data_IF_399301764747
#
_entry.id   IF_399301764747
#
_cell.length_a   1.000
_cell.length_b   1.000
_cell.length_c   1.000
_cell.angle_alpha   90.00
_cell.angle_beta   90.00
_cell.angle_gamma   90.00
#
_symmetry.space_group_name_H-M   'P 1'
#
loop_
_entity.id
_entity.type
_entity.pdbx_description
1 polymer ?
#
# COMPACT_ATOMS: atom_id res chain seq x y z
N UNK A 1 5.06 17.36 -7.42
CA UNK A 1 4.71 18.71 -5.95
C UNK A 1 4.38 17.49 -5.33
N UNK A 2 5.68 17.53 -3.85
CA UNK A 2 5.26 17.31 -2.61
C UNK A 2 4.19 18.03 -1.58
N UNK A 3 3.20 17.64 -0.57
CA UNK A 3 2.87 18.45 0.24
C UNK A 3 1.05 19.12 -0.50
N UNK A 4 0.95 18.43 -2.16
CA UNK A 4 -0.13 19.06 -1.69
C UNK A 4 -1.66 18.03 -1.37
N UNK A 5 -1.50 16.74 -0.85
CA UNK A 5 -2.35 15.95 -0.18
C UNK A 5 -2.88 15.04 -1.28
N UNK A 6 -1.97 14.31 -1.97
CA UNK A 6 -2.15 13.36 -3.26
C UNK A 6 -2.55 12.06 -2.85
N UNK A 7 -1.76 11.37 -1.23
CA UNK A 7 -2.32 10.41 -0.37
C UNK A 7 -3.00 10.59 0.42
N UNK A 8 -3.09 11.86 0.38
CA UNK A 8 -4.61 12.20 2.00
C UNK A 8 -5.89 12.09 0.92
N UNK A 9 -5.56 12.74 0.02
CA UNK A 9 -7.07 11.84 -1.00
C UNK A 9 -7.31 10.76 -1.50
N UNK A 10 -6.14 10.23 -1.67
CA UNK A 10 -6.22 8.82 -1.81
C UNK A 10 -6.79 7.72 -0.98
N UNK A 11 -6.09 8.19 0.03
CA UNK A 11 -6.47 7.27 1.48
C UNK A 11 -8.24 8.22 2.14
N UNK A 12 -8.29 9.29 1.65
CA UNK A 12 -10.16 9.36 1.89
C UNK A 12 -10.77 8.64 0.48
N UNK A 13 -10.74 8.52 -0.27
CA UNK A 13 -11.58 7.44 -1.53
C UNK A 13 -10.97 6.32 -0.81
N UNK A 14 -10.19 5.80 -0.41
CA UNK A 14 -9.69 4.06 -0.03
C UNK A 14 -10.96 3.85 1.19
N UNK A 15 -10.90 5.14 2.18
CA UNK A 15 -11.69 4.22 3.17
C UNK A 15 -13.08 5.00 3.16
N UNK A 16 -13.17 5.61 2.23
CA UNK A 16 -14.76 5.74 2.12
C UNK A 16 -15.58 4.50 1.89
N UNK A 17 -16.61 4.40 2.42
CA UNK A 17 -18.11 3.54 3.40
C UNK A 17 -17.94 2.69 1.94
N UNK A 18 -18.95 3.96 0.84
CA UNK A 18 -19.28 3.62 -0.12
C UNK A 18 -18.18 3.00 -1.56
N UNK A 19 -17.13 3.15 -1.37
CA UNK A 19 -15.91 2.82 -1.94
C UNK A 19 -15.81 1.40 -1.51
N UNK A 20 -15.56 1.31 -0.26
CA UNK A 20 -15.54 0.07 0.38
C UNK A 20 -16.28 -0.89 -0.24
N UNK A 21 -17.36 -0.61 -0.16
CA UNK A 21 -18.63 -1.63 -0.50
C UNK A 21 -19.08 -1.98 -1.56
N UNK A 22 -18.13 -1.32 -2.29
CA UNK A 22 -18.18 -1.86 -4.04
C UNK A 22 -16.83 -2.57 -4.38
N UNK A 23 -16.08 -2.31 -3.69
CA UNK A 23 -15.09 -3.24 -4.39
C UNK A 23 -14.98 -4.78 -3.29
N UNK A 24 -14.44 -6.00 -4.07
CA UNK A 24 -14.70 -7.13 -3.43
C UNK A 24 -12.93 -7.25 -2.76
N UNK A 25 -12.36 -6.30 -3.24
CA UNK A 25 -10.81 -6.73 -2.59
C UNK A 25 -10.40 -5.29 -2.59
N UNK A 26 -9.81 -4.48 -1.16
CA UNK A 26 -8.77 -3.61 -1.22
C UNK A 26 -7.38 -4.17 -1.09
N UNK A 27 -6.28 -3.45 -1.74
CA UNK A 27 -5.34 -3.07 -1.90
C UNK A 27 -4.56 -1.90 -1.11
N UNK A 28 -3.74 -1.65 -0.91
CA UNK A 28 -2.62 -0.57 -0.62
C UNK A 28 -0.94 -0.07 -0.49
N UNK A 29 -0.06 -0.12 -1.17
CA UNK A 29 1.00 -0.14 -1.49
C UNK A 29 1.46 1.24 -1.62
N UNK A 30 2.88 0.96 -0.70
CA UNK A 30 4.20 2.40 -0.96
C UNK A 30 4.24 2.10 -2.14
N UNK A 31 4.96 3.33 -3.03
CA UNK A 31 6.01 2.81 -3.99
C UNK A 31 7.17 4.12 -3.62
N UNK A 32 8.55 3.45 -2.66
CA UNK A 32 9.22 4.27 -2.67
C UNK A 32 10.09 4.07 -3.57
N UNK A 33 11.57 5.18 -3.53
CA UNK A 33 12.23 5.19 -4.29
C UNK A 33 13.07 4.54 -4.68
N UNK A 34 13.51 3.50 -4.01
CA UNK A 34 13.94 2.37 -4.07
C UNK A 34 13.44 0.95 -3.11
N UNK A 35 12.29 0.79 -4.71
CA UNK A 35 11.41 -0.33 -4.40
C UNK A 35 12.16 -1.20 -4.69
N UNK A 36 11.41 -2.79 -4.48
CA UNK A 36 11.82 -3.97 -5.10
C UNK A 36 9.91 -4.86 -5.43
N UNK A 37 10.07 -4.90 -6.59
CA UNK A 37 9.05 -5.76 -7.49
C UNK A 37 8.24 -6.57 -6.00
N UNK A 38 9.22 -7.73 -5.82
CA UNK A 38 8.49 -8.45 -4.82
C UNK A 38 7.54 -8.41 -3.95
N UNK A 39 8.42 -7.17 -2.71
CA UNK A 39 7.50 -6.47 -1.27
C UNK A 39 6.42 -6.06 -2.47
N UNK A 40 5.93 -5.21 -3.08
CA UNK A 40 4.90 -4.89 -3.85
C UNK A 40 4.20 -5.94 -4.18
N UNK A 41 4.48 -7.14 -4.78
CA UNK A 41 3.75 -8.18 -5.08
C UNK A 41 2.84 -8.50 -3.33
N UNK A 42 4.13 -8.81 -2.63
CA UNK A 42 3.98 -9.36 -1.01
C UNK A 42 2.68 -8.33 -0.61
N UNK A 43 2.87 -7.35 -0.88
CA UNK A 43 2.36 -6.29 0.00
C UNK A 43 0.44 -6.14 -0.47
N UNK A 44 0.21 -6.57 -1.80
CA UNK A 44 -0.77 -6.80 -2.30
C UNK A 44 -1.54 -8.09 -1.56
N UNK A 45 -0.44 -8.76 -2.34
CA UNK A 45 -1.18 -10.67 -1.91
C UNK A 45 -1.59 -10.77 -0.12
N UNK A 46 -0.61 -10.01 0.72
CA UNK A 46 -1.03 -9.98 1.64
C UNK A 46 -2.92 -9.66 2.36
N UNK A 47 -3.04 -8.40 1.43
CA UNK A 47 -4.50 -8.28 1.24
C UNK A 47 -5.67 -9.27 0.91
N UNK A 48 -5.26 -9.56 -0.44
CA UNK A 48 -5.82 -10.74 -0.94
C UNK A 48 -6.66 -11.75 -0.81
N UNK A 49 -5.95 -12.31 0.03
CA UNK A 49 -6.39 -13.37 0.88
C UNK A 49 -5.88 -13.95 2.21
N UNK A 50 -6.94 -14.18 3.10
CA UNK A 50 -6.35 -14.96 4.14
C UNK A 50 -5.44 -16.49 3.58
N UNK A 51 -4.97 -16.78 3.84
CA UNK A 51 -4.04 -17.81 3.67
C UNK A 51 -4.56 -19.06 3.17
N UNK A 52 -5.65 -19.52 3.88
CA UNK A 52 -6.09 -20.87 3.74
C UNK A 52 -6.54 -21.14 2.37
N UNK A 53 -7.43 -19.83 1.79
CA UNK A 53 -8.55 -19.83 0.42
C UNK A 53 -6.87 -19.57 -0.83
N UNK A 54 -5.89 -19.47 -0.57
CA UNK A 54 -5.10 -19.33 -1.60
C UNK A 54 -3.93 -20.87 -1.81
N UNK A 55 -3.96 -21.60 -0.47
CA UNK A 55 -3.62 -22.82 -0.59
C UNK A 55 -4.29 -23.40 -1.40
N UNK A 56 -5.94 -23.03 -1.61
CA UNK A 56 -6.67 -24.13 -1.96
C UNK A 56 -6.52 -23.99 -3.58
N UNK A 57 -6.41 -22.61 -3.61
CA UNK A 57 -6.36 -22.56 -5.26
C UNK A 57 -4.60 -22.76 -6.30
N UNK A 58 -3.97 -22.80 -5.62
CA UNK A 58 -2.31 -23.26 -5.86
C UNK A 58 -2.84 -24.64 -5.77
N UNK A 59 -3.18 -25.55 -5.40
CA UNK A 59 -2.74 -26.71 -4.99
C UNK A 59 -3.90 -27.41 -6.18
N UNK A 60 -4.90 -26.71 -6.32
CA UNK A 60 -6.06 -27.00 -7.93
C UNK A 60 -5.12 -26.80 -9.22
N UNK A 61 -4.70 -25.85 -9.34
CA UNK A 61 -3.80 -25.30 -10.83
C UNK A 61 -2.60 -26.41 -10.95
N UNK A 62 -1.76 -26.05 -10.08
CA UNK A 62 -0.10 -27.18 -9.98
C UNK A 62 -0.75 -28.10 -10.29
N UNK A 63 -1.39 -28.66 -9.46
CA UNK A 63 -1.94 -30.34 -9.29
C UNK A 63 -2.44 -30.57 -10.56
N UNK A 64 -3.27 -30.12 -10.94
CA UNK A 64 -4.31 -30.24 -11.86
C UNK A 64 -3.11 -30.39 -13.01
N UNK A 65 -1.97 -29.34 -13.45
CA UNK A 65 -1.36 -29.38 -14.75
C UNK A 65 -0.54 -30.41 -14.85
N UNK A 66 0.11 -30.73 -13.49
CA UNK A 66 1.36 -31.58 -13.44
C UNK A 66 0.71 -33.61 -13.57
N UNK A 67 -0.21 -33.48 -12.74
CA UNK A 67 -1.38 -34.62 -13.34
C UNK A 67 -1.27 -35.06 -14.20
N UNK A 68 -2.34 -33.91 -15.22
CA UNK A 68 -2.36 -34.24 -16.35
C UNK A 68 -1.36 -34.54 -17.19
N UNK A 69 0.08 -33.70 -17.01
CA UNK A 69 1.24 -33.68 -17.80
C UNK A 69 1.95 -34.88 -17.60
N UNK A 70 1.55 -36.00 -15.87
CA UNK A 70 2.57 -37.17 -15.56
C UNK A 70 1.68 -38.23 -15.98
N UNK A 71 0.55 -38.07 -16.66
CA UNK A 71 -0.85 -39.03 -17.09
C UNK A 71 -0.34 -39.06 -18.87
N UNK A 72 -0.42 -37.93 -19.31
CA UNK A 72 0.09 -37.41 -20.95
C UNK A 72 0.87 -38.53 -21.30
N UNK A 73 1.92 -38.42 -20.65
CA UNK A 73 3.36 -38.74 -20.72
C UNK A 73 3.68 -40.43 -20.74
N UNK A 74 3.06 -40.88 -19.85
CA UNK A 74 2.83 -42.43 -19.52
C UNK A 74 1.96 -43.53 -19.97
N UNK A 75 0.52 -43.20 -20.14
CA UNK A 75 -0.62 -44.04 -19.92
C UNK A 75 -1.41 -43.56 -21.36
N UNK A 76 -0.80 -44.35 -22.38
CA UNK A 76 -1.55 -44.69 -23.81
C UNK A 76 -2.87 -45.50 -24.20
N UNK A 77 -2.94 -46.50 -23.01
CA UNK A 77 -3.90 -47.57 -23.09
C UNK A 77 -4.88 -47.65 -21.82
N UNK A 78 -4.83 -46.69 -20.96
CA UNK A 78 -5.95 -46.75 -19.70
C UNK A 78 -6.58 -45.60 -19.07
N UNK A 79 -6.09 -44.44 -19.96
CA UNK A 79 -6.15 -42.95 -19.92
C UNK A 79 -7.62 -42.50 -19.13
N UNK A 80 -8.79 -42.92 -19.75
CA UNK A 80 -9.73 -42.46 -19.38
C UNK A 80 -10.51 -42.77 -17.92
N UNK A 81 -10.49 -43.93 -17.58
CA UNK A 81 -10.83 -44.70 -16.15
C UNK A 81 -9.97 -44.08 -15.01
N UNK A 82 -8.44 -43.26 -14.86
CA UNK A 82 -7.80 -42.91 -13.80
C UNK A 82 -8.20 -41.43 -14.27
N UNK A 83 -8.51 -40.84 -15.17
CA UNK A 83 -8.65 -39.68 -15.32
C UNK A 83 -9.42 -38.88 -14.43
N UNK A 84 -10.98 -39.87 -14.65
CA UNK A 84 -12.04 -39.78 -14.52
C UNK A 84 -12.09 -39.44 -12.75
N UNK A 85 -11.78 -40.66 -11.91
CA UNK A 85 -11.51 -41.10 -10.82
C UNK A 85 -10.50 -40.00 -10.20
N UNK A 86 -9.62 -38.93 -10.72
CA UNK A 86 -8.44 -38.25 -10.38
C UNK A 86 -9.33 -36.81 -10.30
N UNK A 87 -10.11 -36.49 -11.28
CA UNK A 87 -10.78 -35.49 -11.30
C UNK A 87 -11.83 -35.39 -10.47
N UNK A 88 -12.03 -36.26 -10.16
CA UNK A 88 -13.94 -36.67 -9.15
C UNK A 88 -13.02 -36.30 -7.70
N UNK A 89 -11.59 -36.94 -7.57
CA UNK A 89 -11.45 -36.56 -6.28
C UNK A 89 -10.72 -35.61 -6.01
N UNK A 90 -10.16 -34.25 -6.94
CA UNK A 90 -9.61 -33.69 -6.95
C UNK A 90 -10.97 -32.66 -7.16
N UNK A 91 -12.31 -32.35 -6.97
CA UNK A 91 -13.32 -31.76 -7.06
C UNK A 91 -13.91 -32.31 -5.85
N UNK A 92 -13.87 -33.41 -5.07
CA UNK A 92 -14.27 -33.13 -3.79
C UNK A 92 -13.04 -32.67 -2.80
N UNK A 93 -12.08 -32.45 -3.29
CA UNK A 93 -11.26 -31.69 -2.42
C UNK A 93 -11.75 -29.97 -1.68
N UNK A 94 -12.72 -29.81 -3.22
CA UNK A 94 -13.11 -28.14 -3.50
C UNK A 94 -13.73 -27.98 -1.71
N UNK A 95 -14.75 -28.81 -1.23
CA UNK A 95 -15.65 -28.16 -0.37
C UNK A 95 -14.95 -28.52 1.26
N UNK A 96 -13.79 -28.76 1.71
CA UNK A 96 -13.06 -29.48 2.35
C UNK A 96 -12.23 -28.39 3.18
N UNK A 97 -12.57 -28.91 4.61
CA UNK A 97 -11.33 -27.60 5.34
C UNK A 97 -10.02 -27.92 5.86
N UNK A 98 -8.84 -27.15 5.64
CA UNK A 98 -7.65 -27.48 5.64
C UNK A 98 -7.09 -28.78 6.16
N UNK A 99 -7.79 -29.41 7.02
CA UNK A 99 -7.53 -30.72 8.16
C UNK A 99 -8.25 -31.89 7.28
N UNK A 100 -9.12 -31.36 6.86
CA UNK A 100 -9.86 -32.79 6.15
C UNK A 100 -9.09 -32.19 4.56
N UNK A 101 -8.61 -31.36 4.11
CA UNK A 101 -7.54 -31.29 2.71
C UNK A 101 -6.08 -31.75 3.16
N UNK A 102 -5.08 -32.15 4.21
CA UNK A 102 -4.36 -33.02 4.70
C UNK A 102 -4.87 -33.93 4.64
N UNK A 103 -5.63 -34.35 5.48
CA UNK A 103 -6.10 -35.71 5.13
C UNK A 103 -6.01 -36.46 4.13
N UNK A 104 -7.09 -36.11 3.58
CA UNK A 104 -7.50 -36.41 1.75
C UNK A 104 -6.33 -36.36 0.82
N UNK A 105 -5.21 -35.56 1.03
CA UNK A 105 -3.99 -35.73 0.40
C UNK A 105 -2.78 -36.91 0.90
N UNK A 106 -2.97 -37.05 2.50
CA UNK A 106 -2.28 -38.22 2.73
C UNK A 106 -2.56 -39.81 2.16
N UNK A 107 -4.25 -39.75 2.41
CA UNK A 107 -4.47 -40.72 1.56
C UNK A 107 -4.32 -41.20 0.61
N UNK A 108 -4.39 -39.77 -0.59
CA UNK A 108 -4.22 -40.32 -2.13
C UNK A 108 -2.58 -40.70 -2.05
N UNK A 109 -1.68 -40.18 -1.42
CA UNK A 109 -0.16 -40.24 -1.41
C UNK A 109 -0.12 -41.91 -1.17
N UNK A 110 -1.00 -42.48 -0.16
CA UNK A 110 -0.60 -43.73 0.09
C UNK A 110 -1.56 -44.58 -0.94
N UNK A 111 -2.48 -44.26 -1.47
CA UNK A 111 -3.08 -44.93 -2.50
C UNK A 111 -2.35 -45.22 -3.82
N UNK A 112 -1.10 -43.94 -4.28
CA UNK A 112 -0.28 -44.39 -5.03
C UNK A 112 1.04 -44.63 -4.72
N UNK A 113 0.98 -45.57 -3.14
CA UNK A 113 2.45 -45.87 -2.91
C UNK A 113 2.70 -46.94 -3.51
N UNK A 114 4.17 -46.98 -4.14
CA UNK A 114 4.98 -48.13 -5.09
C UNK A 114 4.29 -47.89 -6.41
N UNK A 115 3.68 -46.31 -7.03
CA UNK A 115 3.81 -45.79 -8.40
C UNK A 115 4.47 -44.93 -8.43
N UNK A 116 5.38 -44.98 -9.77
CA UNK A 116 6.49 -44.60 -10.20
C UNK A 116 5.80 -42.53 -10.03
N UNK A 117 4.74 -42.51 -9.92
CA UNK A 117 4.48 -41.07 -9.58
C UNK A 117 4.57 -40.55 -7.95
N UNK A 118 4.90 -41.62 -7.28
CA UNK A 118 5.06 -41.00 -5.86
C UNK A 118 5.92 -40.09 -5.28
N UNK A 119 7.28 -40.44 -5.71
CA UNK A 119 8.37 -39.61 -5.53
C UNK A 119 8.24 -37.88 -5.92
N UNK A 120 8.13 -38.24 -7.37
CA UNK A 120 7.16 -36.83 -8.13
C UNK A 120 6.06 -35.68 -7.13
N UNK A 121 5.67 -36.44 -6.68
CA UNK A 121 4.24 -35.95 -6.06
C UNK A 121 4.30 -36.01 -4.29
N UNK A 122 4.56 -36.82 -4.15
CA UNK A 122 5.54 -36.37 -2.68
C UNK A 122 6.16 -35.38 -2.59
N UNK A 123 7.40 -35.13 -3.21
CA UNK A 123 8.26 -34.08 -3.39
C UNK A 123 7.51 -32.57 -3.93
N UNK A 124 6.61 -32.87 -4.06
CA UNK A 124 5.48 -31.63 -4.47
C UNK A 124 4.74 -30.84 -3.56
N UNK A 125 4.31 -32.39 -2.94
CA UNK A 125 3.28 -31.99 -1.47
C UNK A 125 4.40 -31.93 -0.37
N UNK A 126 5.24 -32.02 -0.60
CA UNK A 126 6.07 -31.54 0.53
C UNK A 126 6.51 -30.21 0.60
N UNK A 127 7.05 -29.86 -0.99
CA UNK A 127 7.11 -28.78 -1.41
C UNK A 127 6.17 -27.44 -0.97
N UNK A 128 5.11 -27.43 -0.66
CA UNK A 128 3.74 -26.92 -0.78
C UNK A 128 3.70 -27.30 0.90
N UNK A 129 3.90 -28.25 1.93
CA UNK A 129 4.29 -27.92 3.28
C UNK A 129 5.22 -27.26 3.80
N UNK A 130 6.24 -27.54 3.26
CA UNK A 130 7.18 -26.62 3.37
C UNK A 130 7.48 -25.51 3.12
N UNK A 131 6.72 -24.65 1.76
CA UNK A 131 6.11 -23.28 1.52
C UNK A 131 5.07 -22.68 2.36
N UNK A 132 4.37 -23.64 2.86
CA UNK A 132 3.40 -23.36 4.03
C UNK A 132 4.06 -23.22 5.36
N UNK A 133 5.27 -23.00 5.79
CA UNK A 133 5.67 -22.13 7.08
C UNK A 133 6.56 -20.77 7.03
N UNK A 134 6.63 -20.95 5.68
CA UNK A 134 7.37 -19.35 5.52
C UNK A 134 6.10 -18.20 3.99
N UNK A 135 5.32 -19.02 3.48
CA UNK A 135 4.62 -18.47 2.53
C UNK A 135 5.51 -18.06 1.43
N UNK A 136 5.26 -16.97 0.85
CA UNK A 136 5.10 -16.32 -0.69
C UNK A 136 6.92 -16.32 -0.86
N UNK A 137 7.44 -16.25 -0.15
CA UNK A 137 9.18 -15.88 0.05
C UNK A 137 9.81 -16.58 -1.11
N UNK A 138 9.63 -17.55 -0.97
CA UNK A 138 10.10 -18.98 -2.48
C UNK A 138 9.55 -18.91 -3.61
N UNK A 139 8.72 -18.06 -3.86
CA UNK A 139 8.01 -17.81 -4.96
C UNK A 139 8.97 -16.86 -5.82
N UNK A 140 9.09 -16.93 -7.39
CA UNK A 140 10.04 -16.05 -7.98
C UNK A 140 8.88 -14.47 -8.55
N UNK A 141 9.55 -13.52 -8.88
CA UNK A 141 8.94 -12.36 -9.19
C UNK A 141 7.70 -12.99 -10.39
N UNK A 142 7.51 -13.27 -11.33
CA UNK A 142 6.65 -13.80 -12.28
C UNK A 142 5.70 -15.12 -11.58
N UNK A 143 5.84 -16.02 -10.98
CA UNK A 143 4.90 -17.25 -9.78
C UNK A 143 4.47 -15.59 -9.43
N UNK A 144 4.63 -14.52 -8.47
CA UNK A 144 4.29 -13.65 -7.66
C UNK A 144 2.93 -12.71 -8.41
N UNK A 145 3.37 -12.54 -9.71
CA UNK A 145 3.12 -12.01 -10.55
C UNK A 145 0.95 -12.59 -10.84
N UNK A 146 1.95 -14.00 -11.53
CA UNK A 146 0.99 -14.55 -11.99
C UNK A 146 -0.32 -14.89 -10.44
N UNK A 147 0.32 -15.24 -9.85
CA UNK A 147 -0.67 -15.82 -8.33
C UNK A 147 -1.46 -14.57 -8.04
N UNK A 148 -0.63 -13.51 -7.76
CA UNK A 148 -2.13 -12.14 -8.15
C UNK A 148 -2.93 -12.03 -9.15
N UNK A 149 -2.38 -11.87 -10.07
CA UNK A 149 -3.56 -12.25 -11.45
C UNK A 149 -4.87 -13.01 -11.05
N UNK A 150 -4.44 -14.43 -11.12
CA UNK A 150 -5.90 -15.23 -11.00
C UNK A 150 -6.35 -14.92 -9.40
N UNK A 151 -5.45 -14.42 -8.07
CA UNK A 151 -6.18 -14.26 -7.50
C UNK A 151 -7.37 -12.84 -7.56
N UNK A 152 -7.11 -11.81 -8.09
CA UNK A 152 -7.99 -11.00 -8.82
C UNK A 152 -9.01 -10.87 -9.96
N UNK A 153 -8.58 -12.23 -10.44
CA UNK A 153 -9.26 -12.62 -12.07
C UNK A 153 -10.70 -12.24 -11.94
N UNK A 154 -11.73 -12.47 -10.60
CA UNK A 154 -12.60 -12.98 -10.55
C UNK A 154 -13.33 -12.08 -9.46
N UNK A 155 -12.41 -11.24 -8.98
CA UNK A 155 -13.03 -9.82 -8.12
C UNK A 155 -13.07 -8.71 -8.47
N UNK A 156 -13.81 -8.20 -8.21
CA UNK A 156 -14.00 -6.09 -8.40
C UNK A 156 -12.93 -5.70 -7.15
N UNK A 157 -11.92 -5.53 -7.78
CA UNK A 157 -10.76 -4.76 -7.07
C UNK A 157 -10.24 -3.23 -7.01
N UNK A 158 -10.17 -2.34 -6.06
CA UNK A 158 -9.21 -1.12 -5.79
C UNK A 158 -8.22 -1.44 -5.27
N UNK A 159 -7.04 -1.34 -6.21
CA UNK A 159 -5.47 -0.98 -5.42
C UNK A 159 -5.19 0.01 -5.87
N UNK A 160 -4.47 0.50 -4.55
CA UNK A 160 -4.08 2.12 -4.46
C UNK A 160 -2.34 1.88 -4.36
N UNK A 161 -1.63 2.36 -5.42
CA UNK A 161 0.11 2.80 -5.59
C UNK A 161 0.30 4.39 -5.49
N UNK A 162 0.62 4.54 -3.90
CA UNK A 162 0.94 5.52 -3.91
C UNK A 162 2.74 6.15 -4.00
N UNK A 163 2.18 6.94 -4.58
CA UNK A 163 3.71 8.05 -4.73
C UNK A 163 4.38 7.31 -5.29
N UNK A 164 4.67 6.79 -6.63
CA UNK A 164 5.01 6.21 -7.42
C UNK A 164 6.19 7.13 -8.59
N UNK A 165 7.72 7.08 -8.56
CA UNK A 165 8.61 7.47 -9.07
C UNK A 165 8.83 7.85 -10.40
N UNK A 166 8.63 6.08 -10.70
CA UNK A 166 9.22 5.56 -12.33
C UNK A 166 8.22 5.12 -12.94
N UNK A 167 7.87 4.85 -14.23
CA UNK A 167 6.90 4.27 -15.38
C UNK A 167 7.91 2.95 -15.10
N UNK A 168 9.33 2.41 -15.23
CA UNK A 168 8.99 0.88 -14.74
C UNK A 168 8.34 0.00 -13.90
N UNK A 169 8.02 0.83 -12.63
CA UNK A 169 7.33 0.46 -11.40
C UNK A 169 6.12 -0.21 -11.91
N UNK A 170 5.53 0.93 -12.67
CA UNK A 170 3.68 0.89 -13.31
C UNK A 170 4.38 -0.84 -14.10
N UNK A 171 5.09 -0.85 -14.98
CA UNK A 171 4.83 -1.72 -16.15
C UNK A 171 5.24 -3.06 -15.16
N UNK A 172 6.42 -2.95 -14.47
CA UNK A 172 6.01 -4.47 -13.77
C UNK A 172 4.91 -4.95 -12.88
N UNK A 173 4.40 -4.03 -12.32
CA UNK A 173 3.44 -4.60 -11.72
C UNK A 173 1.89 -4.59 -12.04
N UNK A 174 2.07 -3.86 -13.12
CA UNK A 174 0.52 -3.95 -13.76
C UNK A 174 0.32 -4.88 -14.50
N UNK A 175 0.75 -5.95 -15.31
CA UNK A 175 0.72 -7.03 -15.17
C UNK A 175 0.03 -8.43 -15.18
N UNK A 176 0.22 -8.32 -13.59
CA UNK A 176 -0.47 -9.00 -12.76
C UNK A 176 -1.81 -8.43 -12.51
N UNK A 177 -2.50 -7.07 -12.98
CA UNK A 177 -3.91 -6.92 -12.43
C UNK A 177 -4.54 -7.25 -13.96
N UNK A 178 -5.62 -8.24 -13.40
CA UNK A 178 -6.15 -8.63 -14.52
C UNK A 178 -7.53 -7.65 -15.52
N UNK A 179 -7.05 -7.40 -16.52
CA UNK A 179 -8.29 -6.42 -17.47
C UNK A 179 -9.82 -6.48 -17.65
N UNK A 180 -10.59 -6.59 -16.25
CA UNK A 180 -11.50 -7.31 -15.87
C UNK A 180 -12.67 -6.08 -16.86
N UNK A 181 -13.76 -6.38 -17.41
CA UNK A 181 -15.09 -5.17 -17.92
C UNK A 181 -15.61 -5.40 -16.36
N UNK A 182 -15.47 -5.47 -15.01
CA UNK A 182 -16.27 -5.89 -13.78
C UNK A 182 -16.22 -4.52 -13.06
N UNK A 183 -15.47 -3.90 -13.61
CA UNK A 183 -15.08 -2.08 -13.05
C UNK A 183 -14.20 -2.28 -11.52
N UNK A 184 -13.13 -3.34 -11.47
CA UNK A 184 -11.90 -2.96 -11.45
C UNK A 184 -11.28 -1.53 -11.50
N UNK A 185 -10.48 -1.05 -10.34
CA UNK A 185 -9.49 0.35 -10.39
C UNK A 185 -8.11 -0.39 -10.23
N UNK A 186 -7.62 0.37 -10.46
CA UNK A 186 -6.10 0.84 -10.10
C UNK A 186 -6.00 2.51 -9.62
N UNK A 187 -5.55 3.19 -8.53
CA UNK A 187 -5.77 4.11 -8.08
C UNK A 187 -4.11 4.97 -7.99
N UNK A 188 -3.35 5.76 -8.97
CA UNK A 188 -2.30 6.13 -8.92
C UNK A 188 -2.40 7.33 -8.23
N UNK A 189 -0.96 7.63 -7.01
CA UNK A 189 -0.90 8.83 -7.57
C UNK A 189 0.80 9.06 -7.59
N UNK A 190 0.85 10.31 -8.06
CA UNK A 190 2.64 10.43 -8.36
C UNK A 190 3.23 11.71 -8.08
N UNK A 191 4.46 12.30 -8.17
CA UNK A 191 4.72 13.60 -8.02
C UNK A 191 5.14 13.94 -9.76
N UNK A 192 5.56 13.06 -10.51
CA UNK A 192 6.20 12.91 -11.67
C UNK A 192 4.72 12.56 -12.72
N UNK A 193 4.60 13.98 -13.73
CA UNK A 193 3.65 13.57 -14.73
C UNK A 193 3.78 12.69 -15.49
N UNK A 194 4.71 12.43 -16.20
CA UNK A 194 5.20 11.65 -17.42
C UNK A 194 4.67 9.96 -16.78
N UNK A 195 4.74 9.90 -15.61
CA UNK A 195 4.67 8.77 -14.54
C UNK A 195 2.73 8.76 -14.76
N UNK A 196 2.23 9.40 -14.31
CA UNK A 196 0.58 9.38 -14.53
C UNK A 196 0.35 9.61 -15.70
N UNK A 197 0.87 10.19 -17.03
CA UNK A 197 0.37 10.06 -18.49
C UNK A 197 0.41 8.85 -18.67
N UNK A 198 1.30 7.86 -18.22
CA UNK A 198 1.98 6.72 -18.82
C UNK A 198 0.90 6.00 -18.36
N UNK A 199 0.74 6.05 -17.10
CA UNK A 199 -0.51 4.65 -16.22
C UNK A 199 -1.73 5.18 -17.04
N UNK A 200 -2.18 6.21 -17.29
CA UNK A 200 -3.85 6.25 -17.72
C UNK A 200 -3.80 6.07 -19.29
N UNK A 201 -2.94 5.75 -20.00
CA UNK A 201 -2.41 5.55 -21.07
C UNK A 201 -2.71 3.75 -21.19
N UNK A 202 -2.46 3.26 -20.28
CA UNK A 202 -2.20 1.80 -20.00
C UNK A 202 -3.94 0.89 -20.58
N UNK A 203 -3.62 -0.13 -21.53
CA UNK A 203 -5.26 -0.72 -21.57
C UNK A 203 -5.82 -0.30 -22.74
N UNK A 204 -5.14 0.58 -23.68
CA UNK A 204 -6.20 0.76 -24.74
C UNK A 204 -7.31 1.82 -24.94
N UNK A 205 -7.50 2.12 -23.40
CA UNK A 205 -9.08 2.76 -22.62
C UNK A 205 -8.80 4.26 -23.54
N UNK A 206 -10.12 4.16 -24.94
CA UNK A 206 -10.02 5.19 -25.54
C UNK A 206 -11.24 5.86 -25.42
N UNK A 207 -11.49 7.18 -24.70
CA UNK A 207 -10.31 8.15 -24.94
C UNK A 207 -9.52 7.68 -23.32
N UNK A 208 -7.80 7.75 -23.09
CA UNK A 208 -7.64 7.72 -22.22
C UNK A 208 -8.31 8.45 -20.81
N UNK A 209 -8.08 8.67 -19.54
CA UNK A 209 -8.34 9.42 -19.05
C UNK A 209 -7.66 10.27 -18.34
N UNK A 210 -7.64 11.27 -18.44
CA UNK A 210 -6.51 12.06 -18.09
C UNK A 210 -6.20 12.30 -16.53
N UNK A 211 -4.64 12.33 -16.11
CA UNK A 211 -4.57 12.34 -14.95
C UNK A 211 -5.12 13.41 -14.19
N UNK A 212 -5.64 13.50 -13.02
CA UNK A 212 -5.83 14.78 -12.03
C UNK A 212 -5.00 15.38 -11.56
N UNK A 213 -4.83 16.44 -11.65
CA UNK A 213 -3.75 17.20 -11.34
C UNK A 213 -4.73 17.99 -9.90
N UNK A 214 -3.85 17.78 -8.59
CA UNK A 214 -4.44 18.36 -7.73
C UNK A 214 -4.02 19.59 -7.87
N UNK A 215 -5.23 21.05 -7.57
CA UNK A 215 -4.98 22.54 -7.72
C UNK A 215 -4.46 22.75 -6.10
N UNK A 216 -3.48 23.76 -5.73
CA UNK A 216 -3.43 24.53 -4.68
C UNK A 216 -4.84 24.94 -4.17
N UNK A 217 -5.01 25.12 -2.92
CA UNK A 217 -6.57 25.38 -1.92
C UNK A 217 -6.41 26.95 -2.49
N UNK A 218 -7.65 27.28 -3.24
CA UNK A 218 -8.09 28.59 -2.47
C UNK A 218 -8.32 29.42 -0.99
N UNK A 219 -8.19 30.30 -1.36
CA UNK A 219 -8.08 31.28 0.03
C UNK A 219 -8.88 30.52 1.03
N UNK A 220 -10.73 30.75 0.90
CA UNK A 220 -11.32 30.27 1.70
C UNK A 220 -11.13 28.64 1.81
N UNK A 221 -10.50 27.34 0.98
CA UNK A 221 -10.16 26.26 2.12
C UNK A 221 -8.99 26.51 2.61
N UNK A 222 -7.77 27.24 2.28
CA UNK A 222 -6.83 27.29 3.04
C UNK A 222 -6.84 27.73 4.23
N UNK A 223 -7.91 29.08 4.54
CA UNK A 223 -8.65 29.15 5.57
C UNK A 223 -8.90 28.25 6.55
N UNK A 224 -10.11 27.66 5.64
CA UNK A 224 -10.76 26.44 7.13
C UNK A 224 -10.06 25.71 7.42
N UNK A 225 -8.77 24.81 6.17
CA UNK A 225 -7.89 24.20 6.96
C UNK A 225 -7.65 24.45 8.07
N UNK A 226 -6.80 26.18 8.03
CA UNK A 226 -5.82 26.62 9.13
C UNK A 226 -6.30 26.61 9.94
N UNK A 227 -7.67 26.87 10.16
CA UNK A 227 -8.77 27.26 11.55
C UNK A 227 -9.28 25.99 12.29
N UNK A 228 -8.94 24.89 11.38
CA UNK A 228 -9.83 23.55 12.45
C UNK A 228 -8.18 23.11 12.32
N UNK A 229 -6.88 23.27 12.38
CA UNK A 229 -5.73 22.90 12.77
C UNK A 229 -5.67 24.02 13.83
N UNK A 230 -5.66 25.09 14.09
CA UNK A 230 -5.68 25.81 15.17
C UNK A 230 -6.46 25.85 15.91
N UNK A 231 -7.76 26.14 15.92
CA UNK A 231 -8.94 26.06 16.95
C UNK A 231 -9.67 24.80 17.16
N UNK A 232 -9.27 23.50 16.68
CA UNK A 232 -9.56 22.35 16.54
C UNK A 232 -11.35 22.03 16.57
N UNK A 233 -11.86 23.20 15.58
CA UNK A 233 -13.26 23.12 15.51
C UNK A 233 -13.88 24.55 16.22
N UNK A 234 -13.48 25.16 17.21
CA UNK A 234 -13.24 26.62 17.74
C UNK A 234 -13.53 27.55 16.59
N UNK A 235 -13.88 28.97 17.41
CA UNK A 235 -13.93 30.26 16.28
C UNK A 235 -12.98 30.60 16.78
N UNK A 236 -12.24 31.39 15.75
CA UNK A 236 -11.02 32.41 15.61
C UNK A 236 -11.64 33.27 16.41
N UNK A 237 -11.02 34.37 16.95
CA UNK A 237 -10.85 36.08 17.73
C UNK A 237 -10.61 36.52 16.87
N UNK A 238 -11.57 37.67 16.83
CA UNK A 238 -11.61 38.57 15.39
C UNK A 238 -10.64 39.26 15.69
N UNK A 239 -9.83 39.61 16.72
CA UNK A 239 -8.22 40.51 16.66
C UNK A 239 -7.50 38.92 16.06
N UNK A 240 -7.36 38.44 16.14
CA UNK A 240 -6.08 37.23 15.35
C UNK A 240 -6.56 36.77 13.99
N UNK A 241 -7.72 36.87 13.38
CA UNK A 241 -8.07 36.78 11.82
C UNK A 241 -7.31 37.55 10.77
N UNK A 242 -7.28 38.75 11.12
CA UNK A 242 -6.23 39.57 9.70
C UNK A 242 -5.19 39.00 9.92
N UNK A 243 -4.62 38.80 10.81
CA UNK A 243 -3.00 38.00 10.89
C UNK A 243 -3.11 36.46 10.48
N UNK A 244 -4.17 35.53 10.78
CA UNK A 244 -4.16 34.35 10.38
C UNK A 244 -4.46 34.23 8.62
N UNK A 245 -5.15 35.23 8.21
CA UNK A 245 -5.42 35.23 6.66
C UNK A 245 -4.08 35.94 5.96
N UNK A 246 -2.97 37.08 6.39
CA UNK A 246 -2.02 36.68 6.29
C UNK A 246 -0.85 35.94 6.09
N UNK A 247 -0.89 35.12 7.19
CA UNK A 247 -0.21 34.26 7.57
C UNK A 247 -0.70 32.59 6.41
N UNK A 248 -2.21 32.58 6.19
CA UNK A 248 -2.51 31.23 5.55
C UNK A 248 -1.93 32.10 3.51
N UNK A 249 -2.31 33.29 3.68
CA UNK A 249 -1.74 34.31 2.04
C UNK A 249 -0.33 33.42 1.88
N UNK A 250 0.76 33.91 2.82
CA UNK A 250 2.10 33.15 2.73
C UNK A 250 2.42 31.97 2.26
N UNK A 251 1.46 30.74 2.36
CA UNK A 251 1.18 29.98 2.07
C UNK A 251 0.98 28.92 0.88
N UNK A 252 0.23 30.12 0.23
CA UNK A 252 0.08 29.85 -1.24
C UNK A 252 -0.68 28.70 -1.65
N UNK A 253 -1.78 28.73 -1.22
CA UNK A 253 -2.45 27.49 -1.04
C UNK A 253 -1.82 25.99 -0.70
N UNK A 254 -0.42 25.90 -0.45
CA UNK A 254 0.31 24.64 -0.09
C UNK A 254 -0.54 24.10 1.33
N UNK A 255 -1.36 22.83 1.11
CA UNK A 255 -1.71 22.33 2.36
C UNK A 255 -1.39 21.82 3.18
N UNK A 256 0.20 21.53 2.85
CA UNK A 256 1.11 21.47 3.96
C UNK A 256 2.02 22.74 5.20
N UNK A 257 1.98 23.84 3.89
CA UNK A 257 2.10 24.71 4.98
C UNK A 257 1.44 25.45 5.89
N UNK A 258 0.12 25.03 5.46
CA UNK A 258 -0.51 25.23 6.00
C UNK A 258 -1.25 24.59 7.67
N UNK A 259 -1.25 23.27 7.25
CA UNK A 259 -1.19 21.93 8.55
C UNK A 259 0.14 22.07 9.46
N UNK A 260 1.71 22.44 8.76
CA UNK A 260 2.71 23.20 9.48
C UNK A 260 2.26 24.20 10.49
N UNK A 261 2.10 25.52 9.70
CA UNK A 261 2.12 26.88 10.38
C UNK A 261 0.85 26.53 11.08
N UNK A 262 -0.45 26.38 11.10
CA UNK A 262 -1.40 26.09 12.14
C UNK A 262 -0.95 24.79 12.80
N UNK A 263 -0.11 23.94 13.24
CA UNK A 263 -0.01 23.03 14.04
C UNK A 263 1.36 24.15 14.99
N UNK A 264 1.92 25.00 14.52
CA UNK A 264 2.91 25.93 15.32
C UNK A 264 2.25 26.45 16.37
N UNK A 265 0.96 27.29 15.67
CA UNK A 265 0.36 28.44 16.69
C UNK A 265 -0.52 27.34 17.16
N UNK A 266 -1.29 26.57 16.82
CA UNK A 266 -2.41 25.62 17.72
C UNK A 266 -1.65 25.89 19.38
N UNK A 267 -0.54 25.49 19.36
CA UNK A 267 0.19 25.41 21.05
C UNK A 267 0.74 26.65 21.67
N UNK A 268 0.30 27.74 21.05
CA UNK A 268 0.80 29.14 21.10
C UNK A 268 -0.30 29.54 21.43
N UNK A 269 0.02 30.96 22.94
CA UNK A 269 -0.88 31.99 23.49
C UNK A 269 -1.73 32.41 22.23
N UNK A 270 -3.08 32.65 22.23
CA UNK A 270 -3.71 33.13 21.34
C UNK A 270 -3.95 34.70 21.11
N UNK A 271 -2.83 35.05 20.99
CA UNK A 271 -2.89 36.87 21.25
C UNK A 271 -2.24 37.72 19.70
N UNK A 272 -2.51 38.27 19.82
CA UNK A 272 -1.94 39.38 18.53
C UNK A 272 -0.62 39.71 18.54
N UNK A 273 0.39 39.83 19.62
CA UNK A 273 1.59 40.06 20.19
C UNK A 273 2.60 39.29 19.62
N UNK A 274 1.57 37.49 20.00
CA UNK A 274 2.52 36.31 19.69
C UNK A 274 2.12 36.57 18.33
N UNK A 275 1.36 36.29 17.85
CA UNK A 275 0.86 36.11 16.20
C UNK A 275 1.84 36.71 15.39
N UNK A 276 1.46 38.17 15.47
CA UNK A 276 2.19 39.46 14.65
C UNK A 276 4.01 38.31 14.32
N UNK A 277 4.54 38.13 15.26
CA UNK A 277 5.85 37.57 15.58
C UNK A 277 5.90 37.02 14.12
N UNK A 278 5.08 35.85 14.52
CA UNK A 278 5.30 34.81 12.95
C UNK A 278 5.07 35.24 11.81
N UNK A 279 4.36 36.05 11.60
CA UNK A 279 3.86 36.63 10.44
C UNK A 279 5.08 36.90 9.68
N UNK A 280 6.03 37.73 10.25
CA UNK A 280 7.85 38.62 9.75
C UNK A 280 8.32 37.31 9.51
N UNK A 281 8.46 36.48 10.74
CA UNK A 281 9.23 34.94 10.29
C UNK A 281 8.67 33.91 8.83
N UNK A 282 7.41 33.93 8.57
CA UNK A 282 7.27 32.81 7.80
C UNK A 282 7.38 33.75 6.27
N UNK A 283 7.43 34.78 6.52
CA UNK A 283 8.06 35.60 5.03
C UNK A 283 9.31 35.47 4.93
N UNK A 284 10.17 35.31 5.46
CA UNK A 284 11.58 34.92 5.27
C UNK A 284 12.22 33.70 5.23
N UNK A 285 10.92 32.68 5.57
CA UNK A 285 11.36 31.38 5.23
C UNK A 285 10.31 30.88 4.10
N UNK A 286 9.22 31.23 3.77
CA UNK A 286 8.70 31.08 2.23
C UNK A 286 8.97 31.95 1.25
N UNK A 287 9.90 31.77 0.65
CA UNK A 287 10.60 32.75 -0.66
C UNK A 287 9.88 31.90 -1.42
N UNK A 288 9.16 32.70 -2.71
CA UNK A 288 8.96 32.38 -3.90
C UNK A 288 9.10 31.22 -5.04
N UNK A 289 10.47 30.85 -4.39
CA UNK A 289 10.91 29.54 -5.08
C UNK A 289 10.32 28.09 -4.53
N UNK A 290 10.24 27.15 -5.16
CA UNK A 290 10.13 25.63 -4.93
C UNK A 290 10.86 25.17 -4.31
N UNK A 291 11.76 25.79 -3.42
CA UNK A 291 12.46 25.46 -2.13
C UNK A 291 11.79 25.45 -0.31
N UNK A 292 10.22 25.78 -0.74
CA UNK A 292 9.37 26.11 0.16
C UNK A 292 9.23 25.06 0.88
N UNK A 293 9.16 23.94 0.43
CA UNK A 293 8.67 22.38 1.30
C UNK A 293 9.32 22.39 2.26
N UNK A 294 11.10 21.98 2.14
CA UNK A 294 12.16 22.10 3.25
C UNK A 294 11.74 23.08 3.69
N UNK A 295 11.82 24.21 3.79
CA UNK A 295 11.86 25.34 4.66
C UNK A 295 11.06 25.00 5.32
N UNK A 296 9.86 24.79 5.12
CA UNK A 296 8.72 24.50 6.08
C UNK A 296 8.57 23.25 7.03
N UNK A 297 9.35 21.92 6.41
CA UNK A 297 9.67 21.23 7.05
C UNK A 297 10.60 21.76 8.42
N UNK A 298 12.01 22.04 8.13
CA UNK A 298 12.72 22.83 9.21
C UNK A 298 12.52 23.56 10.31
N UNK A 299 11.19 24.15 9.83
CA UNK A 299 10.57 24.84 10.65
C UNK A 299 9.71 24.16 11.87
N UNK A 300 9.37 22.80 11.52
CA UNK A 300 8.86 21.98 12.11
C UNK A 300 9.89 21.58 13.08
N UNK A 301 11.02 21.08 12.84
CA UNK A 301 12.24 20.55 13.69
C UNK A 301 13.07 21.48 14.23
N UNK A 302 12.73 22.74 13.79
CA UNK A 302 13.51 24.01 15.00
C UNK A 302 12.66 24.34 15.91
N UNK A 303 11.24 23.79 16.41
CA UNK A 303 10.68 24.36 17.09
C UNK A 303 10.32 23.02 17.94
N UNK A 304 10.91 21.84 18.04
CA UNK A 304 11.13 20.76 18.82
C UNK A 304 11.58 21.07 19.73
N UNK A 305 11.15 20.73 21.32
CA UNK A 305 11.98 20.75 22.35
C UNK A 305 13.48 20.03 21.86
N UNK A 306 14.70 20.71 22.63
CA UNK A 306 16.02 19.98 22.22
C UNK A 306 15.84 18.55 22.40
N UNK A 307 15.21 18.23 23.57
CA UNK A 307 15.51 16.76 24.01
C UNK A 307 14.52 15.89 23.22
N UNK A 308 13.60 16.12 22.16
CA UNK A 308 13.30 15.37 20.63
C UNK A 308 13.70 15.72 19.71
N UNK A 309 14.52 16.76 19.62
CA UNK A 309 15.46 16.68 18.43
C UNK A 309 15.85 14.98 17.83
N UNK A 310 16.74 14.69 18.91
CA UNK A 310 17.58 13.44 18.51
C UNK A 310 16.35 12.18 18.00
N UNK A 311 15.41 12.61 19.25
CA UNK A 311 13.76 11.65 18.61
C UNK A 311 13.50 11.64 17.07
N UNK A 312 13.58 12.85 16.33
CA UNK A 312 13.43 13.01 15.26
C UNK A 312 13.95 12.45 13.91
N UNK A 313 14.86 12.94 14.66
CA UNK A 313 16.57 12.47 13.62
C UNK A 313 16.73 11.09 13.31
N UNK A 314 16.22 10.09 14.49
CA UNK A 314 16.37 8.80 14.39
C UNK A 314 15.34 8.82 13.29
N UNK A 315 14.74 8.61 12.68
CA UNK A 315 13.69 8.35 11.71
C UNK A 315 14.76 8.23 10.52
N UNK A 316 15.41 8.76 10.34
CA UNK A 316 16.51 8.63 9.12
C UNK A 316 17.23 7.34 9.08
N UNK A 317 17.41 6.43 10.20
CA UNK A 317 17.89 5.58 9.89
C UNK A 317 16.38 4.37 9.50
N UNK A 318 15.59 4.60 9.27
CA UNK A 318 14.69 4.03 8.77
C UNK A 318 14.75 4.14 7.39
N UNK A 319 14.39 3.11 5.92
CA UNK A 319 14.02 3.15 4.85
C UNK A 319 12.70 4.13 4.56
N UNK A 320 12.71 4.74 3.82
CA UNK A 320 10.96 5.81 3.15
C UNK A 320 9.84 4.86 3.34
N UNK A 321 9.10 5.29 3.92
CA UNK A 321 7.67 4.32 4.14
C UNK A 321 7.62 3.24 5.07
N UNK A 322 8.90 3.19 5.57
CA UNK A 322 8.80 1.70 6.11
C UNK A 322 7.59 1.93 7.65
N UNK A 323 6.60 1.04 7.94
CA UNK A 323 5.90 1.13 8.69
C UNK A 323 6.68 1.33 10.12
N UNK A 324 7.08 1.90 11.21
CA UNK A 324 8.11 1.74 12.44
C UNK A 324 6.67 1.40 13.44
N UNK A 325 7.20 0.17 14.19
CA UNK A 325 6.43 -0.41 15.47
C UNK A 325 6.42 0.74 16.55
N UNK A 326 5.72 1.92 16.92
CA UNK A 326 5.47 2.44 17.67
C UNK A 326 6.51 1.98 19.42
N UNK A 327 5.73 0.65 19.99
CA UNK A 327 6.55 -0.04 20.80
C UNK A 327 8.57 0.00 20.64
N UNK A 328 8.64 -0.90 19.39
CA UNK A 328 9.86 -0.60 19.01
C UNK A 328 10.38 0.41 19.39
N UNK A 329 10.34 1.66 18.39
CA UNK A 329 10.41 2.97 18.52
C UNK A 329 10.99 3.58 20.09
N UNK A 330 9.81 3.26 20.46
CA UNK A 330 10.29 3.46 22.68
C UNK A 330 11.22 3.38 23.10
N UNK A 331 11.24 1.95 22.32
CA UNK A 331 12.55 1.11 23.63
C UNK A 331 13.38 1.49 22.75
N UNK A 332 13.79 1.52 21.04
CA UNK A 332 15.11 1.57 20.90
C UNK A 332 15.10 3.44 21.47
N UNK A 333 14.55 4.34 21.13
CA UNK A 333 14.71 6.13 21.80
C UNK A 333 15.24 6.08 23.60
N UNK A 334 14.70 4.87 24.30
CA UNK A 334 15.03 4.51 25.43
C UNK A 334 16.54 3.70 25.49
N UNK A 335 16.99 2.87 24.31
CA UNK A 335 18.34 2.12 24.66
C UNK A 335 19.06 3.62 24.42
N UNK A 336 18.60 4.17 23.31
CA UNK A 336 19.81 5.51 22.65
C UNK A 336 19.90 6.49 23.77
N UNK A 337 19.15 7.02 25.07
CA UNK A 337 18.79 7.10 26.19
C UNK A 337 18.18 8.89 25.62
N UNK A 338 17.50 8.93 24.64
CA UNK A 338 16.96 10.01 24.23
C UNK A 338 15.52 10.39 25.03
N UNK A 339 14.90 9.21 25.71
CA UNK A 339 13.82 9.44 26.55
C UNK A 339 14.25 8.26 27.76
N UNK A 340 13.33 9.04 28.67
CA UNK A 340 13.54 7.93 29.88
C UNK A 340 12.43 6.96 29.87
N UNK A 341 13.00 5.71 30.86
CA UNK A 341 12.01 4.87 30.93
C UNK A 341 10.92 5.57 32.54
N UNK A 342 9.90 5.40 32.17
CA UNK A 342 9.00 6.01 33.29
C UNK A 342 8.97 4.99 34.14
N UNK A 343 9.14 4.71 35.48
CA UNK A 343 9.23 3.75 36.32
C UNK A 343 7.81 3.56 36.69
#
# INVERSE_FOLDING_TARGET
MGGLGKTTLARKIYNNNHVKNHFDFHGWMYVSQEYKIRDLLLEILKGVSPMPKLRKFILKAELKEELLHGLEVKYSSNKDKLKGTLIEDLNGIKAMNDEECKKALYDFLEHIRGHELEKPLSRFVESIYRKNGQGWQDLDDDELKSLLFECLKDKRYLVVMDDIWEIEAWNEVSVAFPTNSNGSRVLITSRIKEVALHASSFNNIIPPIPPYELPFLDEDKSWELFSKKVFGGGTCPLELETLGRQIVKSCHGLPLAIVVLGGLLANKEKMHRTWSKYVGHVNSYLTEDKSSCMDILALSYNQLPRRLKPCFLYFGIYPEDFEIPMRQLIQLWIAEGFIQKNS
#
